data_IF_242065312001
#
_entry.id   IF_242065312001
#
_cell.length_a   1.000
_cell.length_b   1.000
_cell.length_c   1.000
_cell.angle_alpha   90.00
_cell.angle_beta   90.00
_cell.angle_gamma   90.00
#
_symmetry.space_group_name_H-M   'P 1'
#
loop_
_entity.id
_entity.type
_entity.pdbx_description
1 polymer ?
#
# COMPACT_ATOMS: atom_id res chain seq x y z
N UNK A 1 -10.45 8.93 -18.73
CA UNK A 1 -9.20 8.50 -18.97
C UNK A 1 -9.20 8.05 -20.33
N UNK A 2 -7.65 7.86 -20.43
CA UNK A 2 -7.05 7.53 -21.81
C UNK A 2 -7.37 6.51 -21.94
N UNK A 3 -7.24 5.83 -23.26
CA UNK A 3 -7.25 3.81 -23.62
C UNK A 3 -6.02 3.28 -22.61
N UNK A 4 -5.01 4.41 -22.99
CA UNK A 4 -3.67 3.82 -22.47
C UNK A 4 -3.60 3.90 -20.84
N UNK A 5 -4.15 4.65 -20.35
CA UNK A 5 -4.15 4.63 -18.70
C UNK A 5 -5.10 3.30 -18.54
N UNK A 6 -6.23 3.29 -18.98
CA UNK A 6 -7.23 1.70 -18.64
C UNK A 6 -6.24 0.46 -18.39
N UNK A 7 -5.46 -0.02 -19.37
CA UNK A 7 -4.12 -0.60 -19.78
C UNK A 7 -3.38 -0.53 -18.77
N UNK A 8 -2.86 0.81 -18.19
CA UNK A 8 -1.75 0.55 -17.61
C UNK A 8 -2.68 0.08 -16.60
N UNK A 9 -3.45 0.54 -15.58
CA UNK A 9 -4.03 0.22 -14.43
C UNK A 9 -4.78 -1.75 -14.32
N UNK A 10 -5.25 -2.25 -15.70
CA UNK A 10 -5.61 -3.25 -15.36
C UNK A 10 -4.26 -3.93 -15.52
N UNK A 11 -3.10 -3.83 -16.09
CA UNK A 11 -1.96 -4.73 -15.72
C UNK A 11 -1.58 -4.17 -14.28
N UNK A 12 -1.04 -3.38 -13.60
CA UNK A 12 -0.56 -3.20 -12.45
C UNK A 12 -1.85 -4.03 -11.35
N UNK A 13 -3.32 -3.56 -11.33
CA UNK A 13 -4.02 -4.95 -10.87
C UNK A 13 -3.80 -6.22 -11.03
N UNK A 14 -3.80 -6.54 -12.55
CA UNK A 14 -3.38 -7.73 -12.07
C UNK A 14 -1.74 -8.30 -11.73
N UNK A 15 -1.15 -7.76 -11.78
CA UNK A 15 -0.09 -7.90 -10.74
C UNK A 15 0.31 -7.87 -9.88
N UNK A 16 -0.82 -6.80 -8.94
CA UNK A 16 -0.61 -6.40 -7.85
C UNK A 16 -1.63 -8.15 -6.92
N UNK A 17 -2.29 -8.12 -8.00
CA UNK A 17 -3.15 -9.75 -7.29
C UNK A 17 -2.40 -10.63 -7.61
N UNK A 18 -1.33 -11.10 -8.36
CA UNK A 18 -0.61 -12.08 -8.87
C UNK A 18 0.60 -12.16 -7.64
N UNK A 19 1.26 -10.67 -7.15
CA UNK A 19 1.92 -11.11 -6.40
C UNK A 19 1.32 -11.41 -4.99
N UNK A 20 0.29 -10.85 -4.58
CA UNK A 20 -0.56 -11.30 -3.42
C UNK A 20 -0.58 -13.03 -3.27
N UNK A 21 -1.11 -13.29 -4.52
CA UNK A 21 -1.26 -14.85 -4.58
C UNK A 21 0.06 -15.69 -4.57
N UNK A 22 1.02 -15.39 -4.93
CA UNK A 22 2.17 -15.93 -5.06
C UNK A 22 2.77 -15.72 -3.54
N UNK A 23 2.48 -14.64 -2.66
CA UNK A 23 3.08 -14.39 -1.32
C UNK A 23 2.60 -15.02 -0.23
N UNK A 24 0.68 -15.58 -0.66
CA UNK A 24 -0.03 -16.42 -0.27
C UNK A 24 0.84 -18.20 -0.15
N UNK A 25 0.93 -18.31 -1.05
CA UNK A 25 0.83 -19.70 -1.66
C UNK A 25 2.72 -20.14 -1.37
N UNK A 26 3.42 -19.69 -1.20
CA UNK A 26 4.76 -19.98 -1.33
C UNK A 26 4.87 -19.30 0.76
N UNK A 27 4.20 -18.59 1.08
CA UNK A 27 4.86 -18.65 2.28
C UNK A 27 4.15 -18.78 3.08
N UNK A 28 2.73 -17.99 3.32
CA UNK A 28 2.04 -17.82 4.48
C UNK A 28 1.09 -19.63 4.33
N UNK A 29 0.87 -20.45 3.16
CA UNK A 29 0.18 -21.75 3.68
C UNK A 29 0.90 -23.18 3.85
N UNK A 30 2.54 -22.70 3.42
CA UNK A 30 3.46 -23.80 3.88
C UNK A 30 3.59 -24.23 5.42
N UNK A 31 3.71 -23.06 6.21
CA UNK A 31 4.09 -22.10 7.31
C UNK A 31 2.66 -22.72 7.90
N UNK A 32 1.56 -22.75 7.58
CA UNK A 32 0.08 -22.69 8.53
C UNK A 32 -0.13 -21.39 9.12
N UNK A 33 0.75 -20.33 8.65
CA UNK A 33 0.57 -19.31 9.21
C UNK A 33 -0.69 -18.27 8.66
N UNK A 34 -1.37 -17.98 9.95
CA UNK A 34 -3.34 -17.28 9.76
C UNK A 34 -2.55 -15.42 9.61
N UNK A 35 -1.69 -15.39 9.04
CA UNK A 35 -1.64 -13.65 9.09
C UNK A 35 -2.73 -13.38 8.30
N UNK A 36 -3.34 -12.46 9.39
CA UNK A 36 -4.54 -11.62 8.89
C UNK A 36 -5.04 -11.49 7.69
N UNK A 37 -5.74 -12.38 7.09
CA UNK A 37 -6.30 -12.02 5.89
C UNK A 37 -7.47 -13.45 4.93
N UNK A 38 -8.33 -13.08 4.09
CA UNK A 38 -9.04 -13.84 4.48
C UNK A 38 -8.72 -15.46 3.45
N UNK A 39 -7.74 -15.53 2.89
CA UNK A 39 -6.89 -17.15 2.85
C UNK A 39 -6.33 -17.61 4.12
N UNK A 40 -5.86 -16.62 4.69
CA UNK A 40 -5.91 -16.98 6.15
C UNK A 40 -7.27 -17.85 7.47
N UNK A 41 -8.60 -17.32 6.98
CA UNK A 41 -9.21 -17.97 6.96
C UNK A 41 -10.04 -19.22 6.68
N UNK A 42 -9.59 -19.22 5.18
CA UNK A 42 -9.40 -20.18 4.51
C UNK A 42 -8.68 -21.34 5.04
N UNK A 43 -7.56 -21.03 5.01
CA UNK A 43 -6.26 -22.11 5.61
C UNK A 43 -7.35 -22.52 7.21
N UNK A 44 -7.64 -21.52 8.18
CA UNK A 44 -8.68 -22.40 9.09
C UNK A 44 -9.48 -23.38 8.59
N UNK A 45 -10.11 -23.05 8.15
CA UNK A 45 -11.50 -23.51 7.74
C UNK A 45 -11.20 -25.03 6.60
N UNK A 46 -9.82 -24.98 5.83
CA UNK A 46 -9.81 -25.90 5.25
C UNK A 46 -9.05 -27.42 6.43
N UNK A 47 -8.81 -27.37 7.67
CA UNK A 47 -9.34 -28.32 8.08
C UNK A 47 -10.33 -28.92 8.80
N UNK A 48 -11.41 -28.22 8.68
CA UNK A 48 -12.68 -28.49 9.11
C UNK A 48 -13.41 -29.30 7.52
N UNK A 49 -12.94 -28.71 6.78
CA UNK A 49 -13.45 -28.44 5.30
C UNK A 49 -12.97 -29.28 4.48
N UNK A 50 -13.23 -30.18 3.36
CA UNK A 50 -12.40 -30.88 2.52
C UNK A 50 -12.34 -30.52 1.29
N UNK A 51 -12.02 -29.02 1.47
CA UNK A 51 -11.76 -28.54 0.12
C UNK A 51 -10.73 -27.28 -0.18
N UNK A 52 -9.86 -27.16 -0.78
CA UNK A 52 -8.48 -26.42 -1.24
C UNK A 52 -9.17 -25.09 -0.66
N UNK A 53 -7.49 -24.61 0.31
CA UNK A 53 -7.86 -23.20 0.45
C UNK A 53 -7.96 -21.82 -0.65
N UNK A 54 -7.68 -22.60 -2.16
CA UNK A 54 -7.98 -21.48 -3.11
C UNK A 54 -9.60 -21.82 -3.23
N UNK A 55 -10.53 -22.68 -3.30
CA UNK A 55 -11.75 -23.13 -2.88
C UNK A 55 -12.37 -22.14 -2.48
N UNK A 56 -11.69 -22.17 -0.69
CA UNK A 56 -12.70 -21.94 0.04
C UNK A 56 -12.65 -20.17 -0.18
N UNK A 57 -11.29 -19.91 -0.27
CA UNK A 57 -11.18 -18.32 -0.56
C UNK A 57 -11.99 -18.23 -1.38
N UNK A 58 -12.24 -18.58 -3.09
CA UNK A 58 -13.09 -18.22 -3.97
C UNK A 58 -14.47 -17.84 -3.17
N UNK A 59 -14.78 -18.74 -2.80
CA UNK A 59 -16.42 -18.77 -1.86
C UNK A 59 -16.45 -17.33 -0.81
N UNK A 60 -15.70 -17.24 0.05
CA UNK A 60 -15.74 -16.30 0.70
C UNK A 60 -15.39 -14.73 -0.15
N UNK A 61 -14.25 -14.37 -0.93
CA UNK A 61 -14.28 -13.68 -1.74
C UNK A 61 -15.34 -13.15 -2.02
N UNK A 62 -16.45 -14.22 -3.09
CA UNK A 62 -17.85 -13.90 -3.64
C UNK A 62 -18.78 -12.89 -2.40
N UNK A 63 -19.30 -13.64 -1.50
CA UNK A 63 -19.54 -13.23 -0.31
C UNK A 63 -19.12 -11.51 0.34
N UNK A 64 -17.92 -11.15 0.44
CA UNK A 64 -17.32 -10.15 0.57
C UNK A 64 -17.11 -9.08 -0.73
N UNK A 65 -17.39 -9.57 -1.23
CA UNK A 65 -17.24 -8.92 -3.06
C UNK A 65 -18.26 -8.32 -2.87
N UNK A 66 -19.87 -8.85 -2.51
CA UNK A 66 -21.01 -8.50 -2.52
C UNK A 66 -21.26 -7.06 -1.60
N UNK A 67 -20.71 -7.67 -0.13
CA UNK A 67 -20.59 -7.13 0.53
C UNK A 67 -19.93 -5.49 0.45
N UNK A 68 -18.48 -5.06 0.01
CA UNK A 68 -17.91 -4.55 -0.45
C UNK A 68 -18.65 -3.14 -1.40
N UNK A 69 -19.54 -4.09 -2.56
CA UNK A 69 -20.10 -3.20 -3.40
C UNK A 69 -20.85 -2.57 -2.98
N UNK A 70 -21.68 -3.19 -1.99
CA UNK A 70 -23.08 -2.69 -1.30
C UNK A 70 -22.56 -1.05 -0.44
N UNK A 71 -21.36 -1.53 0.21
CA UNK A 71 -20.82 -0.47 1.39
C UNK A 71 -19.91 0.49 1.05
N UNK A 72 -19.44 0.22 -0.03
CA UNK A 72 -17.77 1.20 -0.53
C UNK A 72 -18.42 1.98 -1.99
N UNK A 73 -18.59 0.87 -2.75
CA UNK A 73 -19.54 2.00 -4.14
C UNK A 73 -19.27 1.06 -4.69
N UNK A 74 -19.67 0.98 -6.24
CA UNK A 74 -19.64 0.26 -7.58
C UNK A 74 -18.46 0.27 -8.51
N UNK A 75 -17.53 1.83 -8.33
CA UNK A 75 -16.11 1.44 -8.82
C UNK A 75 -14.83 1.31 -8.07
N UNK A 76 -15.64 0.38 -6.67
CA UNK A 76 -14.52 -0.11 -5.93
C UNK A 76 -14.86 -1.90 -6.26
N UNK A 77 -16.38 -2.29 -6.55
CA UNK A 77 -16.30 -3.45 -7.21
C UNK A 77 -15.90 -4.02 -8.05
N UNK A 78 -16.51 -3.59 -9.40
CA UNK A 78 -15.86 -4.16 -10.49
C UNK A 78 -14.22 -4.46 -10.66
N UNK A 79 -13.58 -3.95 -9.60
CA UNK A 79 -11.68 -3.91 -9.92
C UNK A 79 -11.57 -4.87 -8.77
N UNK A 80 -12.44 -4.98 -7.83
CA UNK A 80 -12.52 -5.65 -6.79
C UNK A 80 -12.88 -7.30 -7.03
N UNK A 81 -13.76 -7.30 -7.70
CA UNK A 81 -14.73 -8.51 -8.58
C UNK A 81 -13.52 -9.64 -9.63
N UNK A 82 -12.47 -8.35 -10.37
CA UNK A 82 -11.48 -9.32 -11.22
C UNK A 82 -10.71 -10.14 -10.22
N UNK A 83 -10.08 -9.07 -9.13
CA UNK A 83 -8.92 -9.25 -8.25
C UNK A 83 -9.64 -10.82 -7.52
N UNK A 84 -10.73 -10.36 -6.91
CA UNK A 84 -11.16 -11.80 -5.90
C UNK A 84 -11.34 -12.64 -6.70
N UNK A 85 -11.66 -12.97 -7.81
CA UNK A 85 -11.28 -14.23 -9.08
C UNK A 85 -9.92 -14.55 -9.58
N UNK A 86 -8.89 -13.62 -9.93
CA UNK A 86 -8.24 -13.60 -10.38
C UNK A 86 -6.91 -14.46 -9.21
N UNK A 87 -6.81 -13.81 -8.04
CA UNK A 87 -6.04 -14.37 -6.94
C UNK A 87 -6.00 -16.35 -6.83
N UNK A 88 -7.69 -16.33 -6.64
CA UNK A 88 -8.06 -17.69 -5.83
C UNK A 88 -7.68 -18.49 -7.43
N UNK A 89 -7.72 -18.06 -8.30
CA UNK A 89 -7.56 -19.00 -9.89
C UNK A 89 -5.87 -19.28 -9.64
N UNK A 90 -5.22 -18.45 -9.89
CA UNK A 90 -3.60 -18.11 -9.38
C UNK A 90 -3.05 -19.30 -8.29
N UNK A 91 -3.94 -18.82 -7.35
CA UNK A 91 -3.49 -20.07 -6.55
C UNK A 91 -3.65 -21.57 -6.59
N UNK A 92 -4.92 -21.93 -7.00
CA UNK A 92 -5.65 -23.03 -7.43
C UNK A 92 -4.72 -23.39 -8.97
N UNK A 93 -3.84 -22.75 -9.21
CA UNK A 93 -2.92 -23.13 -10.71
C UNK A 93 -1.56 -23.82 -9.92
N UNK A 94 -1.31 -23.03 -8.65
CA UNK A 94 0.02 -22.90 -8.09
C UNK A 94 -0.67 -24.66 -7.21
N UNK A 95 -1.29 -24.57 -6.35
CA UNK A 95 -1.25 -25.84 -5.94
C UNK A 95 -1.45 -27.13 -6.89
N UNK A 96 -2.05 -27.16 -7.78
CA UNK A 96 -1.97 -28.22 -9.31
C UNK A 96 -0.50 -28.32 -9.67
N UNK A 97 0.67 -27.11 -10.03
CA UNK A 97 1.84 -27.35 -10.48
C UNK A 97 2.82 -27.54 -8.99
N UNK A 98 2.49 -27.29 -7.93
CA UNK A 98 3.70 -27.59 -6.45
C UNK A 98 2.18 -28.34 -5.23
N UNK A 99 1.93 -29.52 -5.61
CA UNK A 99 1.43 -30.15 -5.25
C UNK A 99 1.50 -30.64 -3.41
N UNK A 100 3.02 -30.91 -3.34
CA UNK A 100 3.47 -30.89 -2.28
C UNK A 100 4.39 -29.96 -1.72
N UNK A 101 4.34 -28.87 -1.95
CA UNK A 101 4.99 -27.61 -1.22
C UNK A 101 5.42 -27.37 -0.37
N UNK A 102 6.47 -27.18 0.17
CA UNK A 102 7.04 -27.48 1.14
C UNK A 102 7.51 -25.59 1.53
N UNK A 103 7.72 -25.13 2.68
CA UNK A 103 8.08 -24.04 3.54
C UNK A 103 9.91 -23.86 2.48
N UNK A 104 10.05 -22.97 1.71
CA UNK A 104 11.47 -22.66 1.49
C UNK A 104 12.02 -22.22 2.88
N UNK A 105 12.22 -21.31 3.61
CA UNK A 105 12.92 -21.07 4.85
C UNK A 105 13.07 -22.42 5.88
N UNK A 106 11.99 -23.25 6.23
CA UNK A 106 11.73 -23.78 6.81
C UNK A 106 11.66 -23.19 8.24
N UNK A 107 11.21 -22.26 8.59
CA UNK A 107 10.87 -21.65 9.78
C UNK A 107 9.90 -20.34 10.23
N UNK A 108 8.41 -20.74 10.45
CA UNK A 108 7.32 -20.02 10.56
C UNK A 108 7.97 -18.29 10.58
N UNK A 109 8.79 -17.93 11.37
CA UNK A 109 8.97 -16.80 11.38
C UNK A 109 9.44 -15.85 10.10
N UNK A 110 10.53 -16.34 9.86
CA UNK A 110 11.02 -16.40 8.14
C UNK A 110 9.92 -16.05 7.23
N UNK A 111 9.20 -16.92 7.30
CA UNK A 111 7.96 -17.17 6.22
C UNK A 111 6.78 -16.06 6.27
N UNK A 112 7.37 -15.26 7.59
CA UNK A 112 5.73 -14.91 8.01
C UNK A 112 6.64 -13.50 7.65
N UNK A 113 7.85 -13.30 7.63
CA UNK A 113 8.25 -12.20 7.81
C UNK A 113 8.68 -11.66 5.93
N UNK A 114 8.93 -12.62 4.91
CA UNK A 114 8.92 -12.87 3.35
C UNK A 114 7.32 -12.64 2.59
N UNK A 115 6.11 -13.42 3.69
CA UNK A 115 4.92 -13.15 3.31
C UNK A 115 4.73 -11.62 3.82
N UNK A 116 4.89 -10.73 5.01
CA UNK A 116 4.41 -9.38 4.84
C UNK A 116 4.93 -8.46 3.77
N UNK A 117 5.96 -8.56 3.68
CA UNK A 117 6.65 -7.66 2.83
C UNK A 117 6.95 -8.04 1.26
N UNK A 118 5.93 -9.01 1.21
CA UNK A 118 5.38 -9.18 -0.85
C UNK A 118 4.22 -9.15 -0.79
N UNK A 119 3.22 -9.33 0.03
CA UNK A 119 1.80 -9.46 0.32
C UNK A 119 2.08 -7.80 0.44
N UNK A 120 2.41 -7.17 1.21
CA UNK A 120 2.37 -5.73 1.63
C UNK A 120 2.64 -4.46 0.14
N UNK A 121 3.33 -5.39 -0.84
CA UNK A 121 3.69 -4.43 -2.33
C UNK A 121 2.47 -4.61 -3.04
N UNK A 122 2.32 -5.84 -3.17
CA UNK A 122 0.68 -6.58 -4.02
C UNK A 122 -0.06 -5.85 -2.99
N UNK A 123 -0.93 -5.18 -2.22
CA UNK A 123 -1.55 -4.79 -1.50
C UNK A 123 -1.24 -3.31 -1.99
N UNK A 124 -0.46 -2.66 -1.51
CA UNK A 124 0.04 -1.25 -1.78
C UNK A 124 -0.37 -0.76 -3.30
N UNK A 125 -0.28 -1.58 -4.60
CA UNK A 125 -0.63 -1.39 -5.40
C UNK A 125 -2.10 -2.01 -5.87
N UNK A 126 -3.03 -2.50 -5.53
CA UNK A 126 -4.35 -2.97 -5.52
C UNK A 126 -4.89 -1.50 -4.79
N UNK A 127 -4.61 -1.31 -3.82
CA UNK A 127 -4.96 0.16 -3.08
C UNK A 127 -5.03 1.04 -3.93
N UNK A 128 -3.67 1.34 -3.99
CA UNK A 128 -3.57 2.22 -5.17
C UNK A 128 -4.38 2.93 -6.46
N UNK A 129 -4.79 2.02 -6.62
CA UNK A 129 -6.11 2.09 -7.63
C UNK A 129 -7.45 1.05 -7.41
N UNK A 130 -7.61 1.68 -6.05
CA UNK A 130 -8.85 1.67 -5.59
C UNK A 130 -9.39 -0.20 -5.57
N UNK A 131 -8.76 -0.72 -6.04
CA UNK A 131 -8.83 -2.71 -5.91
C UNK A 131 -9.03 -2.94 -4.31
N UNK A 132 -9.00 -4.02 -4.55
CA UNK A 132 -9.05 -5.01 -3.14
C UNK A 132 -8.88 -7.01 -3.75
N UNK A 133 -7.90 -7.00 -3.09
CA UNK A 133 -8.04 -9.05 -3.11
C UNK A 133 -9.11 -9.56 -3.01
N UNK A 134 -10.01 -8.97 -2.44
CA UNK A 134 -11.33 -9.55 -2.40
C UNK A 134 -11.68 -10.28 -0.69
N UNK A 135 -10.29 -10.27 0.04
CA UNK A 135 -10.96 -11.09 1.52
C UNK A 135 -10.98 -9.93 2.52
N UNK A 136 -10.22 -9.85 3.48
CA UNK A 136 -10.41 -8.78 4.89
C UNK A 136 -10.17 -7.71 4.69
N UNK A 137 -9.41 -7.68 3.59
CA UNK A 137 -9.15 -6.22 3.11
C UNK A 137 -10.56 -5.36 2.45
N UNK A 138 -11.18 -6.06 2.13
CA UNK A 138 -12.96 -5.49 1.92
C UNK A 138 -13.17 -4.72 3.40
N UNK A 139 -13.31 -5.97 4.02
CA UNK A 139 -13.40 -5.38 5.75
C UNK A 139 -12.89 -4.08 5.73
N UNK A 140 -11.62 -4.38 6.04
CA UNK A 140 -10.68 -2.82 6.68
C UNK A 140 -10.97 -2.12 5.71
N UNK A 141 -11.07 -1.99 4.02
CA UNK A 141 -11.90 -0.66 3.14
C UNK A 141 -13.24 0.00 4.01
N UNK A 142 -13.72 -1.54 4.55
CA UNK A 142 -15.17 -0.62 4.85
C UNK A 142 -14.90 0.09 6.69
N UNK A 143 -13.84 -0.52 7.13
CA UNK A 143 -13.31 0.31 8.32
C UNK A 143 -13.03 1.49 8.47
N UNK A 144 -12.02 1.35 6.84
CA UNK A 144 -11.49 2.58 6.48
C UNK A 144 -12.37 3.89 6.49
N UNK A 145 -13.20 3.42 5.74
CA UNK A 145 -14.28 4.31 5.04
C UNK A 145 -14.89 5.09 6.27
N UNK A 146 -15.59 4.11 7.38
CA UNK A 146 -16.92 4.05 8.06
C UNK A 146 -15.62 5.06 9.58
N UNK A 147 -14.83 4.43 10.25
CA UNK A 147 -14.50 4.75 11.16
C UNK A 147 -13.04 5.72 10.85
N UNK A 148 -12.60 6.04 9.44
CA UNK A 148 -11.51 7.06 9.74
C UNK A 148 -10.28 6.37 9.83
N UNK A 149 -10.20 4.95 10.34
CA UNK A 149 -8.91 4.69 10.59
C UNK A 149 -7.21 4.44 9.29
N UNK A 150 -6.91 4.44 9.59
CA UNK A 150 -5.73 4.22 8.40
C UNK A 150 -5.86 2.17 7.85
N UNK A 151 -5.58 2.33 6.80
CA UNK A 151 -5.91 1.24 6.03
C UNK A 151 -5.30 -0.07 6.64
N UNK A 152 -3.79 0.08 7.00
CA UNK A 152 -3.02 -1.03 8.02
C UNK A 152 -3.58 -1.15 9.07
N UNK A 153 -4.14 -0.36 10.00
CA UNK A 153 -4.48 -0.47 11.40
C UNK A 153 -5.83 -1.06 11.15
N UNK A 154 -6.69 -1.06 10.33
CA UNK A 154 -8.07 -1.56 9.90
C UNK A 154 -7.64 -3.19 9.65
N UNK A 155 -6.82 -3.32 8.68
CA UNK A 155 -6.30 -4.62 8.49
C UNK A 155 -5.88 -5.32 9.61
N UNK A 156 -4.60 -4.74 10.26
CA UNK A 156 -4.60 -5.96 11.94
C UNK A 156 -5.69 -5.55 12.72
N UNK A 157 -6.54 -5.16 12.70
CA UNK A 157 -7.79 -5.26 13.87
C UNK A 157 -8.79 -6.13 13.14
N UNK A 158 -8.83 -6.57 11.73
CA UNK A 158 -9.84 -7.42 11.09
C UNK A 158 -8.77 -8.66 11.09
N UNK A 159 -7.71 -8.43 11.01
CA UNK A 159 -6.83 -9.45 11.11
C UNK A 159 -6.85 -10.33 12.45
N UNK A 160 -6.44 -9.94 13.26
CA UNK A 160 -5.93 -10.52 14.52
C UNK A 160 -6.75 -10.96 14.57
N UNK A 161 -8.44 -10.58 14.86
CA UNK A 161 -9.77 -11.57 14.91
C UNK A 161 -9.28 -12.79 13.95
N UNK A 162 -9.11 -12.55 12.75
CA UNK A 162 -8.83 -14.23 12.10
C UNK A 162 -7.46 -14.86 12.65
N UNK A 163 -6.70 -14.30 12.71
CA UNK A 163 -5.51 -14.74 13.29
C UNK A 163 -5.33 -15.84 14.74
N UNK A 164 -6.79 -15.27 15.64
CA UNK A 164 -6.60 -15.43 16.67
C UNK A 164 -7.62 -17.15 16.14
N UNK A 165 -8.40 -17.49 15.76
CA UNK A 165 -9.12 -18.49 15.10
C UNK A 165 -8.25 -19.75 14.93
N UNK A 166 -6.87 -19.43 14.61
CA UNK A 166 -5.89 -19.98 14.41
C UNK A 166 -5.60 -21.04 15.51
N UNK A 167 -5.84 -20.95 17.37
CA UNK A 167 -5.60 -21.09 18.14
C UNK A 167 -6.41 -22.59 18.25
N UNK A 168 -7.89 -22.62 17.26
CA UNK A 168 -8.35 -23.60 17.60
C UNK A 168 -7.63 -24.89 16.49
N UNK A 169 -6.63 -24.92 15.65
CA UNK A 169 -6.10 -25.85 14.85
C UNK A 169 -4.61 -25.86 15.24
N UNK A 170 -4.28 -25.19 15.40
CA UNK A 170 -2.22 -25.18 15.29
C UNK A 170 -1.85 -24.38 16.48
N UNK A 171 -0.32 -24.87 16.94
CA UNK A 171 0.47 -25.00 18.53
C UNK A 171 0.32 -23.23 18.83
N UNK A 172 0.50 -23.14 19.54
CA UNK A 172 0.28 -21.56 19.85
C UNK A 172 1.71 -20.87 19.75
N UNK A 173 2.51 -21.53 19.04
CA UNK A 173 3.85 -20.66 18.60
C UNK A 173 3.29 -19.69 17.15
N UNK A 174 2.45 -20.73 16.31
CA UNK A 174 2.09 -20.21 15.25
C UNK A 174 1.17 -19.24 15.21
N UNK A 175 0.17 -19.33 16.17
CA UNK A 175 -1.09 -18.45 16.93
C UNK A 175 -0.37 -17.25 17.10
N UNK A 176 1.07 -16.76 18.27
CA UNK A 176 1.47 -15.54 18.51
C UNK A 176 1.99 -15.23 16.78
N UNK A 177 2.99 -16.30 16.10
CA UNK A 177 3.55 -15.47 14.90
C UNK A 177 2.24 -14.94 14.29
N UNK A 178 1.24 -15.45 13.90
CA UNK A 178 0.13 -15.09 13.20
C UNK A 178 0.14 -13.80 13.66
N UNK A 179 -0.48 -13.50 15.15
CA UNK A 179 -0.68 -12.05 15.40
C UNK A 179 -0.16 -11.03 15.12
N UNK A 180 1.33 -11.21 15.41
CA UNK A 180 2.17 -10.62 15.41
C UNK A 180 2.67 -9.74 13.75
N UNK A 181 2.72 -11.40 12.84
CA UNK A 181 2.26 -10.94 11.80
C UNK A 181 1.23 -9.87 11.20
N UNK A 182 0.52 -10.56 11.59
CA UNK A 182 -0.68 -9.10 11.11
C UNK A 182 -0.72 -8.23 11.56
N UNK A 183 0.25 -7.96 12.69
CA UNK A 183 0.12 -6.64 13.20
C UNK A 183 1.33 -5.91 12.72
N UNK A 184 2.39 -6.15 12.25
CA UNK A 184 3.42 -5.89 11.46
C UNK A 184 3.26 -5.54 10.05
N UNK A 185 2.20 -6.44 9.51
CA UNK A 185 1.77 -6.54 8.48
C UNK A 185 1.18 -5.16 8.03
N UNK A 186 0.09 -5.00 9.26
CA UNK A 186 -0.85 -3.52 8.58
C UNK A 186 0.43 -2.28 8.92
N UNK A 187 1.37 -2.18 9.76
CA UNK A 187 2.41 -1.68 10.00
C UNK A 187 3.25 -1.15 8.85
N UNK A 188 3.42 -2.06 7.85
CA UNK A 188 4.31 -2.25 6.70
C UNK A 188 3.28 -2.07 5.25
N UNK A 189 2.17 -1.93 5.29
CA UNK A 189 1.33 -2.10 4.47
C UNK A 189 1.23 -0.21 4.25
N UNK A 190 0.45 0.46 5.63
CA UNK A 190 0.74 1.24 6.02
C UNK A 190 1.88 2.21 5.17
N UNK A 191 2.97 1.81 5.71
CA UNK A 191 4.04 2.25 5.50
C UNK A 191 4.62 2.35 3.94
N UNK A 192 4.05 1.39 3.33
CA UNK A 192 4.54 1.36 1.86
C UNK A 192 3.16 2.35 1.18
N UNK A 193 1.99 2.29 1.58
CA UNK A 193 0.86 3.06 0.92
C UNK A 193 1.18 4.64 1.13
N UNK A 194 1.50 5.16 2.35
CA UNK A 194 2.34 6.25 2.71
C UNK A 194 3.70 6.76 2.08
N UNK A 195 4.37 6.11 1.87
CA UNK A 195 5.63 6.00 1.10
C UNK A 195 5.74 6.40 -0.84
N UNK A 196 4.61 5.95 -1.25
CA UNK A 196 4.29 6.45 -2.79
C UNK A 196 3.67 7.87 -2.87
N UNK A 197 2.94 8.05 -1.82
CA UNK A 197 2.39 9.41 -2.17
C UNK A 197 2.98 10.65 -1.07
N UNK A 198 4.21 10.46 -0.55
CA UNK A 198 4.80 11.40 0.26
C UNK A 198 5.21 12.71 -1.11
N UNK A 199 4.95 13.69 -0.69
CA UNK A 199 5.69 15.02 -1.14
C UNK A 199 6.65 15.50 -0.81
N UNK A 200 7.13 16.42 -0.98
CA UNK A 200 7.83 17.53 -0.22
C UNK A 200 7.77 18.79 -0.38
N UNK A 201 7.94 19.63 0.58
CA UNK A 201 7.48 21.08 1.22
C UNK A 201 9.11 21.03 1.02
N UNK A 202 9.42 22.37 0.21
CA UNK A 202 10.81 22.56 0.02
C UNK A 202 10.89 24.38 -0.03
N UNK A 203 11.18 24.65 1.11
CA UNK A 203 11.63 25.86 1.18
C UNK A 203 13.13 26.40 0.90
N UNK A 204 13.52 27.94 0.37
CA UNK A 204 14.23 27.63 -0.45
C UNK A 204 14.20 29.54 0.14
N UNK A 205 15.36 29.75 0.21
CA UNK A 205 16.28 31.06 0.57
C UNK A 205 17.25 31.17 -0.07
N UNK A 206 17.27 32.51 -1.10
CA UNK A 206 18.64 32.37 -2.12
C UNK A 206 18.02 34.19 -2.83
N UNK A 207 19.58 34.43 -2.89
CA UNK A 207 19.76 35.80 -4.05
C UNK A 207 18.85 35.78 -5.12
N UNK A 208 19.45 34.28 -5.78
CA UNK A 208 18.77 34.05 -7.08
C UNK A 208 17.24 33.60 -7.12
N UNK A 209 16.64 33.91 -6.13
CA UNK A 209 15.24 33.41 -5.68
C UNK A 209 14.25 33.82 -7.57
N UNK A 210 14.39 34.63 -8.02
CA UNK A 210 13.57 34.68 -9.22
C UNK A 210 13.94 33.89 -10.37
N UNK A 211 14.66 33.54 -10.57
CA UNK A 211 14.73 32.34 -11.47
C UNK A 211 14.35 30.65 -10.70
N UNK A 212 15.14 30.68 -9.55
CA UNK A 212 14.22 29.87 -8.95
C UNK A 212 12.81 29.68 -9.12
N UNK A 213 11.81 30.29 -8.99
CA UNK A 213 10.79 30.98 -8.85
C UNK A 213 9.90 30.35 -10.82
N UNK A 214 11.09 31.22 -11.26
CA UNK A 214 10.73 31.17 -12.94
C UNK A 214 10.72 29.12 -13.33
N UNK A 215 11.44 28.91 -12.64
CA UNK A 215 11.65 27.12 -13.19
C UNK A 215 10.84 26.22 -12.13
N UNK A 216 10.30 27.18 -10.73
CA UNK A 216 9.26 26.18 -10.41
C UNK A 216 7.95 26.18 -11.32
N UNK A 217 7.54 27.42 -11.80
CA UNK A 217 6.43 27.34 -12.44
C UNK A 217 6.29 27.01 -13.93
N UNK A 218 7.59 27.20 -14.46
CA UNK A 218 7.58 27.11 -16.30
C UNK A 218 7.88 25.13 -16.15
N UNK A 219 8.81 25.06 -15.39
CA UNK A 219 9.13 23.65 -15.84
C UNK A 219 8.57 22.35 -15.19
N UNK A 220 8.56 22.86 -13.29
CA UNK A 220 8.17 22.22 -12.63
C UNK A 220 6.41 22.24 -12.78
N UNK A 221 5.80 22.87 -13.50
CA UNK A 221 4.75 23.49 -13.44
C UNK A 221 3.79 23.39 -12.24
N UNK A 222 4.56 23.65 -10.98
CA UNK A 222 4.15 23.50 -9.81
C UNK A 222 3.76 25.19 -9.10
N UNK A 223 3.06 25.08 -8.06
CA UNK A 223 2.80 26.07 -7.21
C UNK A 223 3.58 26.43 -6.59
N UNK A 224 4.24 27.92 -6.21
CA UNK A 224 5.16 28.35 -5.02
C UNK A 224 4.18 29.50 -4.63
N UNK A 225 4.71 29.40 -3.14
CA UNK A 225 4.46 30.76 -2.34
C UNK A 225 5.82 31.44 -1.90
N UNK A 226 5.52 32.81 -2.07
CA UNK A 226 6.65 33.74 -1.14
C UNK A 226 6.40 34.26 -0.25
N UNK A 227 7.06 33.69 0.72
CA UNK A 227 7.14 34.54 2.00
C UNK A 227 8.39 35.75 2.35
N UNK A 228 8.02 37.30 2.50
CA UNK A 228 9.10 37.88 3.11
C UNK A 228 9.38 37.55 4.71
N UNK A 229 11.02 37.75 4.97
CA UNK A 229 11.08 36.68 6.07
C UNK A 229 12.70 37.78 6.21
N UNK A 230 12.89 38.15 8.15
CA UNK A 230 13.99 38.45 8.26
C UNK A 230 14.98 37.65 8.27
N UNK A 231 16.04 37.74 8.52
CA UNK A 231 17.07 37.04 9.13
C UNK A 231 17.44 37.45 10.32
N UNK A 232 17.34 36.75 11.43
CA UNK A 232 17.67 37.34 13.02
C UNK A 232 18.92 37.76 13.57
N UNK A 233 20.18 37.11 12.79
CA UNK A 233 21.05 37.11 12.84
C UNK A 233 21.61 38.72 12.67
N UNK A 234 21.65 39.15 11.35
CA UNK A 234 21.62 39.97 10.30
C UNK A 234 20.63 41.16 10.11
N UNK A 235 19.14 40.96 10.34
CA UNK A 235 18.00 42.04 10.87
C UNK A 235 17.61 41.94 9.03
N UNK A 236 18.27 41.23 8.27
CA UNK A 236 18.11 41.89 6.67
C UNK A 236 16.80 41.11 6.12
N UNK A 237 15.68 41.73 5.28
CA UNK A 237 14.67 41.44 4.97
C UNK A 237 15.23 40.46 3.78
N UNK A 238 14.94 39.02 3.43
CA UNK A 238 14.94 37.96 2.62
C UNK A 238 13.46 37.82 1.87
N UNK A 239 13.84 37.07 0.70
CA UNK A 239 12.29 36.27 0.53
C UNK A 239 13.00 34.86 0.25
N UNK A 240 11.62 33.99 1.17
CA UNK A 240 11.62 32.67 0.73
C UNK A 240 10.65 32.11 -0.49
N UNK A 241 10.81 31.09 -1.05
CA UNK A 241 9.73 30.46 -2.04
C UNK A 241 9.56 29.16 -0.75
N UNK A 242 8.29 28.59 -0.99
CA UNK A 242 7.90 27.62 -0.27
C UNK A 242 7.53 26.94 -1.57
N UNK A 243 7.65 25.62 -2.18
CA UNK A 243 6.87 24.20 -3.40
C UNK A 243 6.45 23.27 -2.12
N UNK A 244 5.64 22.47 -2.63
CA UNK A 244 5.35 21.20 -2.47
C UNK A 244 5.46 20.23 -3.76
N UNK A 245 6.42 19.66 -3.82
CA UNK A 245 6.98 19.08 -4.98
C UNK A 245 7.01 17.63 -4.52
N UNK A 246 7.04 16.74 -5.81
CA UNK A 246 7.15 14.92 -5.71
C UNK A 246 8.56 14.97 -5.60
N UNK A 247 8.71 13.25 -5.22
CA UNK A 247 10.61 12.59 -5.31
C UNK A 247 10.65 13.31 -6.85
N UNK A 248 10.19 13.07 -8.09
CA UNK A 248 11.13 13.25 -9.39
C UNK A 248 11.17 14.97 -9.09
N UNK A 249 10.20 15.82 -9.03
CA UNK A 249 9.99 17.53 -9.30
C UNK A 249 11.52 17.43 -8.36
N UNK A 250 12.02 17.21 -6.96
CA UNK A 250 12.49 17.57 -6.15
C UNK A 250 13.67 17.52 -6.16
N UNK A 251 14.11 15.97 -7.41
CA UNK A 251 15.84 15.93 -7.59
C UNK A 251 15.96 17.44 -9.02
N UNK A 252 14.76 17.38 -10.01
CA UNK A 252 14.81 18.64 -10.93
C UNK A 252 15.45 20.02 -10.25
N UNK A 253 14.35 20.27 -8.59
CA UNK A 253 14.44 21.40 -8.08
C UNK A 253 16.03 21.77 -7.83
N UNK A 254 16.08 20.61 -7.08
CA UNK A 254 17.40 20.41 -6.22
C UNK A 254 18.98 20.54 -7.31
N UNK A 255 18.92 19.93 -8.61
CA UNK A 255 19.65 19.65 -9.24
C UNK A 255 19.91 21.39 -9.72
N UNK A 256 18.65 22.41 -10.43
CA UNK A 256 18.92 23.76 -10.80
C UNK A 256 19.24 24.47 -9.71
N UNK A 257 18.79 24.33 -8.23
CA UNK A 257 19.34 25.35 -7.30
C UNK A 257 20.87 24.87 -7.23
N UNK A 258 21.16 23.75 -7.52
CA UNK A 258 22.73 23.69 -7.11
C UNK A 258 23.60 24.12 -8.20
N UNK A 259 22.92 24.32 -9.42
CA UNK A 259 23.57 25.23 -10.38
C UNK A 259 23.60 26.16 -10.46
N UNK A 260 22.80 27.37 -9.82
CA UNK A 260 22.13 28.64 -9.86
C UNK A 260 22.86 29.36 -8.35
N UNK A 261 22.66 28.70 -7.07
CA UNK A 261 23.36 29.21 -6.35
C UNK A 261 23.56 27.92 -5.54
N UNK A 262 24.38 27.10 -5.25
CA UNK A 262 25.25 26.53 -4.87
C UNK A 262 25.24 26.45 -2.60
N UNK A 263 25.09 27.63 -2.51
CA UNK A 263 25.23 28.54 -1.13
C UNK A 263 23.53 28.56 -0.65
N UNK A 264 22.71 28.79 -1.40
CA UNK A 264 21.07 28.71 -1.33
C UNK A 264 20.82 27.29 0.04
N UNK A 265 20.02 28.24 0.61
CA UNK A 265 19.40 27.40 2.23
C UNK A 265 18.45 27.27 1.86
N UNK A 266 18.62 25.62 1.65
CA UNK A 266 17.34 25.18 1.83
C UNK A 266 16.89 23.88 2.85
N UNK A 267 15.87 23.95 3.12
CA UNK A 267 14.95 23.45 4.52
C UNK A 267 14.33 22.09 3.58
N UNK A 268 13.60 21.17 3.86
CA UNK A 268 12.79 19.96 3.53
C UNK A 268 12.34 19.38 4.38
N UNK A 269 10.84 19.57 3.83
CA UNK A 269 9.68 18.87 4.95
C UNK A 269 9.15 17.66 4.49
N UNK A 270 8.87 16.43 4.69
CA UNK A 270 8.10 15.46 4.21
C UNK A 270 6.59 15.82 4.79
N UNK A 271 5.60 16.09 3.55
CA UNK A 271 4.25 15.77 3.64
C UNK A 271 3.60 15.00 3.44
N UNK A 272 3.17 14.33 4.31
CA UNK A 272 2.27 13.13 4.74
C UNK A 272 1.10 13.09 3.98
N UNK A 273 0.28 14.19 3.77
CA UNK A 273 -1.56 14.61 2.99
C UNK A 273 -1.15 16.42 3.34
N UNK A 274 -1.71 16.27 1.10
CA UNK A 274 -2.13 17.53 0.38
C UNK A 274 -3.39 17.14 0.00
N UNK A 275 -4.32 18.58 0.69
CA UNK A 275 -5.72 18.52 -0.43
C UNK A 275 -5.48 20.01 -1.37
N UNK A 276 -5.38 19.67 -2.62
CA UNK A 276 -5.26 20.66 -3.17
C UNK A 276 -6.02 20.15 -4.94
N UNK A 277 -6.64 21.64 -5.48
CA UNK A 277 -7.04 20.87 -7.13
C UNK A 277 -5.98 21.15 -8.17
N UNK A 278 -5.58 20.44 -8.37
CA UNK A 278 -4.40 20.43 -10.04
C UNK A 278 -4.95 21.99 -10.22
N UNK A 279 -4.05 22.33 -11.01
CA UNK A 279 -4.20 23.64 -12.00
C UNK A 279 -4.16 22.89 -13.44
N UNK A 280 -5.50 23.28 -14.31
CA UNK A 280 -5.69 22.75 -15.23
C UNK A 280 -5.10 22.83 -16.34
#
# INVERSE_FOLDING_TARGET
MSMKQKIKEFLIITIGSVIVATAVFFFMLPSKVTVGSGAGLALVLSNFIPLSVSTITLIMNVFLVILGCVLIGKDFGAKTIYCSILMPVVMGVYERIFPNFQSITQDPLLDVICYILVVGIGLMLLFSYNASSGGLDIVAKILNKYLRVDLGKAMSYAGIAVALTSACCYEPKIVVISVLGTYFGGMILDHFIFGLNIKRRVCIISPELDKIVEFILTDLHSGATLNEIIGAYDQTPRREVITIVDKQEYRRLMDFVRKIDPKAFVTVYSVSEMRYQPKK
#
